data_IF_819306196589
#
_entry.id   IF_819306196589
#
_cell.length_a   1.000
_cell.length_b   1.000
_cell.length_c   1.000
_cell.angle_alpha   90.00
_cell.angle_beta   90.00
_cell.angle_gamma   90.00
#
_symmetry.space_group_name_H-M   'P 1'
#
loop_
_entity.id
_entity.type
_entity.pdbx_description
1 polymer ?
#
# COMPACT_ATOMS: atom_id res chain seq x y z
N UNK A 1 -14.37 -10.62 -4.71
CA UNK A 1 -14.22 -11.45 -3.53
C UNK A 1 -13.88 -10.37 -2.11
N UNK A 2 -14.17 -9.15 -2.20
CA UNK A 2 -13.05 -8.09 -1.12
C UNK A 2 -11.55 -8.08 -0.92
N UNK A 3 -10.88 -8.99 -1.95
CA UNK A 3 -9.53 -8.43 -1.81
C UNK A 3 -9.35 -9.90 -1.60
N UNK A 4 -10.04 -10.75 -1.20
CA UNK A 4 -9.75 -12.03 -0.80
C UNK A 4 -9.13 -13.42 -2.03
N UNK A 5 -9.45 -14.81 -1.47
CA UNK A 5 -9.02 -15.30 -3.13
C UNK A 5 -8.08 -16.10 -2.48
N UNK A 6 -7.08 -15.95 -1.44
CA UNK A 6 -5.66 -16.86 -1.64
C UNK A 6 -5.72 -17.77 -1.11
N UNK A 7 -6.50 -18.76 -1.68
CA UNK A 7 -6.45 -20.25 -1.89
C UNK A 7 -7.56 -20.51 -2.63
N UNK A 8 -8.27 -19.82 -3.43
CA UNK A 8 -9.24 -19.96 -4.88
C UNK A 8 -8.29 -20.62 -6.18
N UNK A 9 -8.57 -22.03 -6.26
CA UNK A 9 -8.17 -22.50 -7.28
C UNK A 9 -9.00 -21.87 -8.49
N UNK A 10 -8.18 -21.32 -9.68
CA UNK A 10 -8.84 -20.75 -11.00
C UNK A 10 -8.40 -20.73 -11.77
N UNK A 11 -8.93 -20.85 -12.96
CA UNK A 11 -8.57 -20.61 -14.50
C UNK A 11 -8.57 -18.76 -14.50
N UNK A 12 -9.57 -18.64 -14.19
CA UNK A 12 -9.86 -17.01 -14.29
C UNK A 12 -9.15 -16.32 -13.01
N UNK A 13 -8.97 -16.77 -11.83
CA UNK A 13 -8.11 -15.65 -11.07
C UNK A 13 -6.84 -16.15 -10.39
N UNK A 14 -5.82 -15.41 -10.35
CA UNK A 14 -4.55 -15.76 -10.01
C UNK A 14 -4.31 -14.85 -9.10
N UNK A 15 -4.37 -15.53 -7.83
CA UNK A 15 -3.94 -13.78 -6.31
C UNK A 15 -2.38 -13.94 -6.34
N UNK A 16 -2.03 -12.91 -6.74
CA UNK A 16 -0.72 -12.51 -6.63
C UNK A 16 -0.14 -12.63 -5.26
N UNK A 17 -1.05 -12.83 -4.10
CA UNK A 17 -0.96 -12.86 -2.52
C UNK A 17 -0.17 -14.38 -2.54
N UNK A 18 -0.54 -15.30 -2.94
CA UNK A 18 0.27 -16.83 -2.92
C UNK A 18 0.48 -17.38 -4.12
N UNK A 19 2.26 -17.27 -4.33
CA UNK A 19 3.03 -17.85 -5.59
C UNK A 19 3.01 -19.43 -5.72
N UNK A 20 2.42 -20.00 -4.38
CA UNK A 20 1.95 -21.40 -5.06
C UNK A 20 1.09 -21.71 -5.89
N UNK A 21 0.26 -20.80 -6.11
CA UNK A 21 -0.86 -20.83 -7.25
C UNK A 21 -0.36 -20.55 -8.83
N UNK A 22 0.65 -20.14 -9.09
CA UNK A 22 1.38 -19.88 -10.10
C UNK A 22 1.40 -21.08 -10.77
N UNK A 23 1.65 -22.02 -10.15
CA UNK A 23 1.99 -23.40 -10.56
C UNK A 23 0.59 -23.86 -11.78
N UNK A 24 -0.66 -23.71 -11.53
CA UNK A 24 -1.61 -23.96 -12.16
C UNK A 24 -1.96 -23.61 -13.82
N UNK A 25 -0.65 -22.73 -14.09
CA UNK A 25 -1.24 -21.83 -15.21
C UNK A 25 -1.08 -22.74 -16.09
N UNK A 26 -1.57 -22.82 -17.54
CA UNK A 26 -2.23 -23.14 -18.89
C UNK A 26 -1.87 -22.53 -20.15
N UNK A 27 -1.98 -21.03 -20.00
CA UNK A 27 -1.96 -19.97 -20.69
C UNK A 27 -0.86 -18.97 -20.08
N UNK A 28 -0.16 -18.66 -21.05
CA UNK A 28 0.47 -16.94 -20.52
C UNK A 28 -1.10 -16.07 -20.43
N UNK A 29 -0.74 -15.20 -19.65
CA UNK A 29 -1.82 -14.12 -19.18
C UNK A 29 -0.99 -12.93 -18.64
N UNK A 30 -1.74 -11.39 -18.85
CA UNK A 30 -1.81 -10.47 -18.65
C UNK A 30 -3.21 -9.62 -18.11
N UNK A 31 -2.83 -9.21 -17.00
CA UNK A 31 -3.71 -9.02 -16.24
C UNK A 31 -3.96 -7.58 -15.77
N UNK A 32 -4.77 -6.67 -16.18
CA UNK A 32 -4.56 -5.07 -15.81
C UNK A 32 -5.87 -5.07 -14.44
N UNK A 33 -5.50 -4.48 -13.59
CA UNK A 33 -6.70 -3.52 -12.75
C UNK A 33 -6.46 -1.74 -12.63
N UNK A 34 -7.57 -1.67 -12.37
CA UNK A 34 -7.81 0.03 -11.99
C UNK A 34 -9.26 0.34 -10.97
N UNK A 35 -8.95 0.98 -10.15
CA UNK A 35 -10.01 1.71 -9.01
C UNK A 35 -10.11 2.72 -9.49
N UNK A 36 -11.46 3.00 -8.73
CA UNK A 36 -11.85 4.28 -8.41
C UNK A 36 -12.43 4.22 -7.32
N UNK A 37 -12.27 5.17 -6.12
CA UNK A 37 -12.80 5.84 -4.41
C UNK A 37 -12.83 7.04 -4.47
N UNK A 38 -14.37 6.84 -4.39
CA UNK A 38 -14.51 8.36 -3.54
C UNK A 38 -15.03 8.55 -1.56
N UNK A 39 -14.75 9.15 -1.48
CA UNK A 39 -14.59 9.15 0.16
C UNK A 39 -15.31 10.52 0.58
N UNK A 40 -16.51 10.22 1.61
CA UNK A 40 -16.81 11.66 1.97
C UNK A 40 -16.48 11.55 3.31
N UNK A 41 -16.54 13.00 3.83
CA UNK A 41 -16.60 13.15 5.44
C UNK A 41 -17.03 14.24 5.73
N UNK A 42 -17.76 14.32 6.49
CA UNK A 42 -18.57 15.21 7.22
C UNK A 42 -18.18 15.40 8.43
N UNK A 43 -17.73 16.54 8.85
CA UNK A 43 -17.25 17.36 10.63
C UNK A 43 -19.07 17.24 11.31
N UNK A 44 -18.79 17.42 12.75
CA UNK A 44 -20.03 17.72 13.58
C UNK A 44 -20.51 19.14 13.68
N UNK A 45 -19.62 19.84 12.79
CA UNK A 45 -19.93 21.52 12.44
C UNK A 45 -20.58 21.69 11.21
N UNK A 46 -20.90 20.42 10.40
CA UNK A 46 -21.51 20.98 8.51
C UNK A 46 -20.39 20.67 7.81
N UNK A 47 -19.25 20.80 8.27
CA UNK A 47 -18.34 20.87 6.93
C UNK A 47 -18.05 19.30 6.29
N UNK A 48 -18.77 19.29 4.70
CA UNK A 48 -18.06 18.50 4.10
C UNK A 48 -16.96 18.19 3.38
N UNK A 49 -16.39 17.22 3.55
CA UNK A 49 -15.05 17.24 2.13
C UNK A 49 -15.44 15.65 1.29
N UNK A 50 -14.83 15.90 0.07
CA UNK A 50 -15.38 14.73 -0.69
C UNK A 50 -13.69 14.16 -1.21
N UNK A 51 -12.86 13.30 -1.30
CA UNK A 51 -11.87 13.08 -2.44
C UNK A 51 -12.30 11.95 -2.70
N UNK A 52 -11.74 12.09 -4.47
CA UNK A 52 -11.78 11.20 -5.43
C UNK A 52 -11.17 10.69 -6.26
N UNK A 53 -10.41 9.87 -6.24
CA UNK A 53 -9.14 9.22 -6.33
C UNK A 53 -9.38 7.99 -7.54
N UNK A 54 -8.39 7.95 -8.58
CA UNK A 54 -8.62 6.49 -9.40
C UNK A 54 -7.05 6.59 -9.75
N UNK A 55 -6.84 5.43 -9.86
CA UNK A 55 -5.48 4.64 -9.60
C UNK A 55 -5.84 3.25 -10.42
N UNK A 56 -4.26 3.07 -11.23
CA UNK A 56 -4.29 1.40 -11.42
C UNK A 56 -3.88 0.46 -10.11
N UNK A 57 -4.36 -0.52 -9.85
CA UNK A 57 -4.29 -1.33 -9.05
C UNK A 57 -2.88 -2.42 -9.36
N UNK A 58 -3.29 -2.85 -10.03
CA UNK A 58 -1.71 -3.81 -10.15
C UNK A 58 -2.10 -4.38 -11.98
N UNK A 59 -0.54 -4.54 -12.44
CA UNK A 59 -0.39 -4.98 -13.74
C UNK A 59 0.21 -6.14 -13.50
N UNK A 60 -0.14 -7.75 -14.01
CA UNK A 60 0.25 -8.74 -13.70
C UNK A 60 0.47 -9.54 -14.89
N UNK A 61 1.43 -9.97 -14.96
CA UNK A 61 1.73 -11.30 -15.96
C UNK A 61 2.18 -12.53 -15.82
N UNK A 62 1.74 -13.27 -16.04
CA UNK A 62 2.08 -15.02 -15.65
C UNK A 62 2.45 -15.81 -17.16
N UNK A 63 2.82 -16.50 -17.14
CA UNK A 63 2.99 -17.83 -18.30
C UNK A 63 3.73 -18.79 -17.52
N UNK A 64 3.06 -20.01 -17.99
CA UNK A 64 3.78 -21.62 -17.75
C UNK A 64 5.20 -21.57 -18.69
N UNK A 65 6.24 -21.81 -17.67
CA UNK A 65 7.21 -22.99 -17.98
C UNK A 65 7.03 -24.32 -18.60
N UNK A 66 6.30 -24.87 -17.55
CA UNK A 66 5.78 -26.38 -17.73
C UNK A 66 3.75 -26.50 -17.44
N UNK A 67 3.67 -26.95 -18.45
CA UNK A 67 2.36 -26.42 -17.95
C UNK A 67 1.78 -27.37 -16.72
N UNK A 68 0.54 -26.50 -15.70
CA UNK A 68 0.07 -27.12 -14.80
C UNK A 68 1.20 -27.92 -13.93
N UNK A 69 2.56 -27.54 -13.85
CA UNK A 69 3.71 -27.94 -13.10
C UNK A 69 4.19 -26.84 -13.00
N UNK A 70 5.00 -25.54 -13.30
CA UNK A 70 5.99 -24.82 -13.03
C UNK A 70 5.47 -23.52 -13.75
N UNK A 71 5.17 -22.56 -13.21
CA UNK A 71 4.65 -21.20 -13.65
C UNK A 71 6.01 -19.99 -13.10
N UNK A 72 5.91 -19.30 -14.12
CA UNK A 72 6.38 -17.62 -13.68
C UNK A 72 5.22 -16.62 -13.15
N UNK A 73 5.26 -15.80 -12.62
CA UNK A 73 4.56 -14.72 -12.47
C UNK A 73 5.88 -13.47 -12.26
N UNK A 74 4.75 -12.13 -13.10
CA UNK A 74 5.85 -11.24 -12.62
C UNK A 74 4.84 -10.29 -12.43
N UNK A 75 4.47 -9.02 -11.04
CA UNK A 75 3.43 -8.19 -11.24
C UNK A 75 4.19 -6.81 -10.56
N UNK A 76 3.47 -5.91 -10.98
CA UNK A 76 3.73 -4.24 -10.63
C UNK A 76 2.38 -3.85 -9.92
N UNK A 77 2.71 -3.99 -8.46
CA UNK A 77 1.14 -2.88 -7.79
C UNK A 77 1.77 -1.67 -6.87
N UNK A 78 1.42 -0.90 -6.67
CA UNK A 78 0.96 -0.06 -5.31
C UNK A 78 1.27 -1.20 -4.43
N UNK A 79 2.24 -1.12 -3.20
CA UNK A 79 2.35 -2.14 -1.98
C UNK A 79 1.11 -0.51 -0.31
N UNK A 80 1.94 0.71 -1.17
CA UNK A 80 1.23 1.27 -0.04
C UNK A 80 0.70 2.89 -0.81
N UNK A 81 0.06 3.57 -0.11
CA UNK A 81 -0.55 4.97 -1.06
C UNK A 81 -1.06 5.51 0.39
N UNK A 82 -0.24 7.22 0.10
CA UNK A 82 -0.29 8.06 0.88
C UNK A 82 -0.66 9.37 0.19
N UNK A 83 -2.24 9.72 0.10
CA UNK A 83 -2.56 10.99 -0.55
C UNK A 83 -3.83 11.72 0.88
N UNK A 84 -3.30 12.85 0.96
CA UNK A 84 -4.12 13.41 1.92
C UNK A 84 -4.58 14.82 1.41
N UNK A 85 -4.79 16.31 1.73
CA UNK A 85 -5.10 17.26 1.23
C UNK A 85 -5.73 18.14 2.52
N UNK A 86 -5.51 18.95 3.23
CA UNK A 86 -6.38 19.85 4.02
C UNK A 86 -6.08 20.93 4.35
N UNK A 87 -7.25 21.83 4.05
CA UNK A 87 -6.80 23.35 4.01
C UNK A 87 -7.07 23.91 5.33
N UNK A 88 -6.20 24.83 6.05
CA UNK A 88 -6.66 25.39 7.38
C UNK A 88 -6.88 27.24 6.82
N UNK A 89 -7.63 28.04 7.21
CA UNK A 89 -8.04 29.15 6.74
C UNK A 89 -7.72 30.08 8.08
N UNK A 90 -6.63 31.05 8.33
CA UNK A 90 -6.77 31.99 9.19
C UNK A 90 -6.64 33.84 9.02
N UNK A 91 -6.75 33.97 10.40
CA UNK A 91 -6.33 35.74 9.98
C UNK A 91 -5.31 35.90 11.23
N UNK A 92 -3.84 36.84 10.54
CA UNK A 92 -2.66 37.14 11.33
C UNK A 92 -2.81 38.06 11.57
N UNK A 93 -2.13 38.56 12.46
CA UNK A 93 -1.92 40.52 12.51
C UNK A 93 -0.92 41.04 11.72
N UNK A 94 -0.63 41.83 10.72
CA UNK A 94 0.31 42.05 9.94
C UNK A 94 0.86 43.26 10.00
N UNK A 95 2.28 43.91 10.49
CA UNK A 95 2.74 45.17 10.56
C UNK A 95 2.43 46.01 12.50
N UNK A 96 3.08 47.30 12.06
CA UNK A 96 3.41 47.62 13.53
C UNK A 96 2.03 48.22 13.88
N UNK A 97 1.32 48.31 12.88
CA UNK A 97 -0.28 49.27 12.89
C UNK A 97 -1.36 48.26 14.13
N UNK A 98 -1.77 48.70 15.02
CA UNK A 98 -2.93 47.85 15.18
C UNK A 98 -4.25 47.90 14.49
N UNK A 99 -4.94 46.49 13.54
CA UNK A 99 -5.80 46.17 13.32
C UNK A 99 -5.65 45.97 11.66
N UNK A 100 -4.72 45.91 11.34
CA UNK A 100 -4.47 44.98 10.31
C UNK A 100 -3.88 43.72 9.81
N UNK A 101 -4.76 42.94 9.79
CA UNK A 101 -5.03 41.16 9.88
C UNK A 101 -5.13 40.82 8.30
N UNK A 102 -3.90 39.83 7.87
CA UNK A 102 -3.90 39.25 6.72
C UNK A 102 -4.52 37.96 6.91
N UNK A 103 -5.05 37.76 5.69
CA UNK A 103 -5.98 36.70 6.06
C UNK A 103 -4.73 35.67 5.46
N UNK A 104 -4.53 34.24 5.65
CA UNK A 104 -3.85 33.16 5.50
C UNK A 104 -4.38 31.63 4.68
N UNK A 105 -3.86 31.12 4.25
CA UNK A 105 -4.47 29.88 4.05
C UNK A 105 -3.07 28.41 4.15
N UNK A 106 -3.38 28.11 4.69
CA UNK A 106 -2.10 26.84 4.91
C UNK A 106 -2.80 25.51 4.47
N UNK A 107 -2.21 24.78 3.14
CA UNK A 107 -2.89 23.42 2.87
C UNK A 107 -1.86 22.55 3.04
N UNK A 108 -2.20 21.72 3.82
CA UNK A 108 -1.26 20.40 4.06
C UNK A 108 -1.60 19.23 3.04
N UNK A 109 -0.60 18.69 2.19
CA UNK A 109 -1.00 17.81 0.95
C UNK A 109 0.31 16.75 1.55
N UNK A 110 -0.41 15.58 1.46
CA UNK A 110 0.66 14.25 1.46
C UNK A 110 -0.04 13.48 -0.06
N UNK A 111 1.03 13.31 -0.87
CA UNK A 111 1.09 12.17 -1.84
C UNK A 111 2.44 11.25 -2.18
N UNK A 112 2.09 10.35 -2.75
CA UNK A 112 3.46 9.03 -3.40
C UNK A 112 2.67 8.06 -2.32
N UNK A 113 3.74 7.10 -2.46
CA UNK A 113 3.76 5.79 -1.78
C UNK A 113 4.48 4.91 -1.89
N UNK A 114 4.81 3.73 -1.60
CA UNK A 114 5.61 2.78 -2.35
C UNK A 114 5.25 1.98 -3.19
N UNK A 115 5.54 1.42 -4.25
CA UNK A 115 5.37 0.69 -5.35
C UNK A 115 6.13 -1.28 -4.85
N UNK A 116 5.54 -1.93 -4.93
CA UNK A 116 6.13 -3.46 -5.20
C UNK A 116 6.44 -3.84 -6.69
N UNK A 117 7.28 -4.10 -7.04
CA UNK A 117 7.75 -5.34 -8.21
C UNK A 117 7.89 -6.55 -8.19
N UNK A 118 7.03 -7.40 -7.95
CA UNK A 118 7.32 -8.76 -7.15
C UNK A 118 7.74 -9.99 -8.95
N UNK A 119 8.46 -10.84 -8.28
CA UNK A 119 8.49 -11.78 -9.53
C UNK A 119 9.00 -13.06 -8.31
N UNK A 120 8.51 -14.45 -9.22
CA UNK A 120 8.67 -15.71 -8.61
C UNK A 120 7.73 -16.43 -9.35
N UNK A 121 8.18 -17.82 -8.60
CA UNK A 121 7.98 -19.14 -9.29
C UNK A 121 7.14 -19.78 -8.82
N UNK A 122 5.52 -20.90 -9.00
CA UNK A 122 5.39 -21.67 -8.43
C UNK A 122 5.31 -23.33 -9.00
N UNK A 123 5.40 -24.27 -7.92
CA UNK A 123 5.80 -25.29 -8.60
C UNK A 123 4.89 -26.44 -7.90
N UNK A 124 4.42 -27.15 -8.91
CA UNK A 124 3.14 -28.53 -8.50
C UNK A 124 4.07 -29.44 -7.88
N UNK A 125 3.75 -29.80 -6.88
CA UNK A 125 4.70 -31.28 -6.80
C UNK A 125 4.29 -32.53 -6.98
N UNK A 126 2.73 -31.98 -6.43
CA UNK A 126 1.64 -33.48 -6.87
C UNK A 126 0.14 -32.61 -7.01
N UNK A 127 -1.09 -33.76 -7.60
CA UNK A 127 -2.23 -33.00 -7.84
C UNK A 127 -2.36 -32.51 -6.74
N UNK A 128 -2.26 -32.61 -5.10
CA UNK A 128 -3.04 -31.73 -4.27
C UNK A 128 -2.21 -30.93 -3.56
N UNK A 129 -0.79 -30.69 -3.60
CA UNK A 129 0.10 -29.83 -3.54
C UNK A 129 1.04 -29.54 -3.89
N UNK A 130 1.22 -27.94 -4.35
CA UNK A 130 1.97 -26.97 -4.35
C UNK A 130 2.15 -25.62 -3.82
N UNK A 131 3.91 -25.86 -4.01
CA UNK A 131 4.56 -24.46 -3.26
C UNK A 131 5.48 -23.73 -4.78
N UNK A 132 5.56 -22.40 -3.58
CA UNK A 132 5.85 -20.81 -4.25
C UNK A 132 6.68 -20.46 -3.75
N UNK A 133 7.55 -19.42 -4.32
CA UNK A 133 8.52 -18.63 -3.72
C UNK A 133 8.37 -17.34 -4.95
N UNK A 134 8.23 -16.19 -4.06
CA UNK A 134 8.88 -14.42 -4.73
C UNK A 134 9.66 -14.02 -4.51
N UNK A 135 10.17 -12.80 -5.34
CA UNK A 135 11.15 -11.67 -4.47
C UNK A 135 10.40 -10.47 -4.76
N UNK A 136 10.26 -9.58 -3.99
CA UNK A 136 9.37 -8.19 -4.18
C UNK A 136 10.67 -7.24 -3.84
N UNK A 137 10.47 -6.54 -4.88
CA UNK A 137 11.26 -5.00 -5.02
C UNK A 137 10.44 -4.01 -4.42
N UNK A 138 10.33 -3.34 -2.92
CA UNK A 138 9.49 -2.31 -2.63
C UNK A 138 10.13 -1.00 -3.35
N UNK A 139 9.65 0.11 -3.37
CA UNK A 139 10.63 1.74 -3.59
C UNK A 139 9.67 2.52 -3.85
N UNK A 140 9.59 3.75 -3.17
CA UNK A 140 8.98 4.65 -3.96
C UNK A 140 9.40 6.38 -3.02
N UNK A 141 8.20 7.19 -3.20
CA UNK A 141 8.61 7.93 -2.43
C UNK A 141 7.08 8.39 -1.57
N UNK A 142 7.30 9.03 -0.51
CA UNK A 142 6.52 9.87 0.55
C UNK A 142 6.93 10.86 0.65
N UNK A 143 5.73 11.66 0.10
CA UNK A 143 5.86 13.48 -0.06
C UNK A 143 5.24 14.03 1.29
N UNK A 144 5.42 15.05 1.93
CA UNK A 144 4.14 15.97 2.83
C UNK A 144 4.55 16.93 2.62
N UNK A 145 3.57 17.81 2.10
CA UNK A 145 3.95 19.12 2.00
C UNK A 145 3.19 20.19 2.45
N UNK A 146 3.44 21.52 3.14
CA UNK A 146 2.80 22.38 3.59
C UNK A 146 3.37 23.40 2.59
N UNK A 147 2.51 24.47 2.24
CA UNK A 147 1.97 25.20 1.29
C UNK A 147 1.18 26.45 2.43
N UNK A 148 1.65 27.65 2.76
CA UNK A 148 0.93 28.80 3.28
C UNK A 148 1.36 29.55 2.09
N UNK A 149 0.26 30.28 2.02
CA UNK A 149 -0.23 31.40 0.78
C UNK A 149 -0.77 32.49 1.52
N UNK A 150 -0.71 33.65 1.21
CA UNK A 150 -1.57 35.00 1.70
C UNK A 150 -2.20 35.19 0.01
N UNK A 151 -3.31 35.18 0.10
CA UNK A 151 -4.19 35.69 -1.07
C UNK A 151 -4.60 37.26 -1.43
N UNK A 152 -4.42 37.63 0.07
CA UNK A 152 -5.16 39.09 0.10
C UNK A 152 -3.78 40.03 0.60
N UNK A 153 -2.40 39.82 0.09
CA UNK A 153 -1.58 40.58 0.63
C UNK A 153 -0.24 40.12 -0.31
N UNK A 154 -0.28 40.71 -1.24
CA UNK A 154 1.08 40.85 -2.00
C UNK A 154 2.41 41.19 -1.69
N UNK A 155 2.45 41.92 -0.26
CA UNK A 155 3.40 42.03 0.09
C UNK A 155 4.60 40.81 0.82
N UNK A 156 3.81 39.82 0.97
CA UNK A 156 3.96 38.52 1.79
C UNK A 156 4.17 37.31 0.55
N UNK A 157 5.44 36.98 1.08
CA UNK A 157 5.45 35.52 0.34
C UNK A 157 5.09 34.43 0.79
N UNK A 158 4.41 33.68 -0.46
CA UNK A 158 4.08 32.50 -0.22
C UNK A 158 5.33 31.31 0.00
N UNK A 159 5.27 30.56 0.99
CA UNK A 159 6.17 29.64 1.95
C UNK A 159 5.68 28.51 1.82
N UNK A 160 6.42 27.00 1.14
CA UNK A 160 6.68 25.97 0.69
C UNK A 160 7.56 24.69 1.35
N UNK A 161 6.91 24.21 2.49
CA UNK A 161 8.18 23.02 2.82
C UNK A 161 7.47 21.98 2.47
N UNK A 162 8.91 21.34 1.64
CA UNK A 162 8.18 19.78 1.79
C UNK A 162 9.35 18.96 3.01
N UNK A 163 8.85 17.66 3.07
CA UNK A 163 9.19 16.54 3.96
C UNK A 163 8.92 15.40 3.00
N UNK A 164 10.56 14.97 2.04
CA UNK A 164 10.40 13.82 1.23
C UNK A 164 10.95 12.77 1.61
N UNK A 165 10.46 11.31 1.78
CA UNK A 165 11.10 10.22 1.93
C UNK A 165 10.96 9.15 1.10
N UNK A 166 12.57 8.98 0.54
CA UNK A 166 12.40 7.98 -0.13
C UNK A 166 13.06 6.65 0.24
N UNK A 167 12.66 5.30 -0.03
CA UNK A 167 12.33 3.91 0.58
C UNK A 167 13.23 2.99 -0.68
N UNK A 168 13.49 2.33 -0.40
CA UNK A 168 14.14 1.24 -1.11
C UNK A 168 14.46 -0.17 -0.58
N UNK A 169 14.02 -1.39 -0.78
CA UNK A 169 14.36 -2.42 -0.77
C UNK A 169 13.48 -3.55 -0.43
N UNK A 170 14.04 -4.88 -0.20
CA UNK A 170 13.85 -6.44 -0.96
C UNK A 170 13.05 -7.00 0.15
N UNK A 171 12.38 -8.13 -0.31
CA UNK A 171 11.28 -8.88 0.66
C UNK A 171 11.57 -10.20 -0.18
N UNK A 172 10.59 -11.72 0.58
CA UNK A 172 10.63 -12.37 0.09
C UNK A 172 8.71 -13.02 0.09
N UNK A 173 8.50 -13.71 -0.70
CA UNK A 173 7.00 -14.27 0.17
C UNK A 173 7.10 -15.97 -0.41
N UNK A 174 7.33 -16.97 0.78
CA UNK A 174 6.97 -18.34 0.47
C UNK A 174 5.24 -18.29 0.73
N UNK A 175 4.80 -19.73 -0.25
CA UNK A 175 3.26 -20.11 -0.42
C UNK A 175 3.19 -21.48 -0.47
N UNK A 176 2.46 -21.97 0.01
CA UNK A 176 2.00 -23.29 -0.44
C UNK A 176 0.60 -23.58 -0.42
N UNK A 177 -0.15 -24.24 -1.11
CA UNK A 177 -1.24 -24.78 -1.67
C UNK A 177 -1.54 -26.12 -1.64
N UNK A 178 -2.63 -26.27 -1.23
CA UNK A 178 -3.85 -27.72 -0.94
C UNK A 178 -5.06 -27.44 -1.51
N UNK A 179 -4.68 -28.60 -2.59
CA UNK A 179 -6.22 -28.79 -3.35
C UNK A 179 -6.43 -30.57 -2.87
N UNK A 180 -7.56 -30.45 -2.59
CA UNK A 180 -8.53 -31.94 -2.53
C UNK A 180 -9.72 -31.88 -3.38
N UNK A 181 -9.67 -32.84 -3.34
CA UNK A 181 -11.33 -33.41 -4.30
C UNK A 181 -11.92 -34.20 -3.68
N UNK A 182 -13.27 -34.67 -3.63
CA UNK A 182 -14.18 -35.44 -3.11
C UNK A 182 -14.35 -35.74 -1.53
N UNK A 183 -13.92 -34.36 -0.72
CA UNK A 183 -13.83 -34.19 0.79
C UNK A 183 -15.25 -34.49 1.42
N UNK A 184 -15.46 -33.76 1.49
CA UNK A 184 -17.56 -33.67 1.78
C UNK A 184 -18.49 -34.27 1.13
N UNK A 185 -18.48 -34.15 -0.29
CA UNK A 185 -19.50 -34.28 -1.37
C UNK A 185 -18.68 -35.20 -2.65
N UNK A 186 -19.30 -35.85 -3.00
CA UNK A 186 -19.14 -36.45 -4.95
C UNK A 186 -19.27 -35.20 -5.67
N UNK A 187 -17.92 -34.37 -6.45
CA UNK A 187 -17.48 -33.66 -7.34
C UNK A 187 -17.43 -32.45 -6.81
N UNK A 188 -17.43 -32.37 -5.25
CA UNK A 188 -16.80 -31.47 -4.65
C UNK A 188 -15.17 -30.87 -4.72
N UNK A 189 -14.88 -29.57 -4.08
CA UNK A 189 -13.64 -29.29 -4.56
C UNK A 189 -13.05 -28.18 -3.01
N UNK A 190 -12.44 -28.60 -2.29
CA UNK A 190 -11.85 -27.87 -0.82
C UNK A 190 -10.06 -27.57 -1.41
N UNK A 191 -9.80 -26.16 -1.18
CA UNK A 191 -8.87 -25.54 -1.11
C UNK A 191 -8.14 -24.73 -0.44
N UNK A 192 -7.06 -25.04 0.20
CA UNK A 192 -6.74 -24.03 1.58
C UNK A 192 -5.27 -24.21 1.30
N UNK A 193 -4.89 -22.78 1.45
CA UNK A 193 -3.80 -21.89 1.16
C UNK A 193 -3.17 -21.56 2.07
N UNK A 194 -1.79 -21.22 2.19
CA UNK A 194 -0.86 -20.41 2.97
C UNK A 194 0.22 -19.34 2.35
N UNK A 195 0.46 -17.99 2.75
CA UNK A 195 1.64 -17.36 2.22
C UNK A 195 1.98 -16.52 3.58
N UNK A 196 3.16 -16.67 3.61
CA UNK A 196 4.48 -15.84 4.61
C UNK A 196 5.31 -14.65 3.97
N UNK A 197 4.90 -13.76 3.80
CA UNK A 197 6.14 -12.37 3.72
C UNK A 197 7.08 -12.37 4.66
N UNK A 198 8.24 -12.29 4.39
CA UNK A 198 9.17 -12.48 5.26
C UNK A 198 9.95 -10.75 5.63
N UNK A 199 10.06 -10.37 6.65
CA UNK A 199 9.99 -8.90 7.04
C UNK A 199 10.80 -8.06 6.29
N UNK A 200 10.98 -6.52 5.59
CA UNK A 200 11.49 -6.10 4.77
C UNK A 200 12.42 -4.39 5.43
N UNK A 201 13.84 -5.20 5.56
CA UNK A 201 14.48 -3.93 5.88
C UNK A 201 14.28 -3.06 4.46
N UNK A 202 14.10 -1.33 4.32
CA UNK A 202 13.51 -0.70 3.24
C UNK A 202 15.27 0.37 3.69
N UNK A 203 16.00 0.81 2.88
CA UNK A 203 16.86 2.20 3.85
C UNK A 203 16.69 2.92 2.34
N UNK A 204 16.57 4.40 2.93
CA UNK A 204 16.33 5.08 2.33
C UNK A 204 16.94 6.71 2.93
N UNK A 205 16.91 7.72 2.08
CA UNK A 205 16.61 9.05 2.40
C UNK A 205 15.53 10.23 2.93
N UNK A 206 15.81 10.93 3.81
CA UNK A 206 14.97 11.84 4.30
C UNK A 206 15.38 13.36 4.21
N UNK A 207 14.41 13.68 2.72
CA UNK A 207 14.92 15.42 2.59
C UNK A 207 13.93 16.26 3.15
N UNK A 208 14.28 17.58 3.75
CA UNK A 208 13.62 18.52 3.32
C UNK A 208 14.16 19.67 2.36
N UNK A 209 13.20 20.29 2.01
CA UNK A 209 12.96 21.62 1.11
C UNK A 209 12.30 22.39 1.24
N UNK A 210 13.02 23.77 1.47
CA UNK A 210 12.08 24.75 1.57
C UNK A 210 12.25 25.24 0.65
N UNK A 211 11.34 26.08 -0.39
CA UNK A 211 10.87 26.54 -1.76
C UNK A 211 10.40 27.83 -1.02
N UNK A 212 10.84 29.07 -1.34
CA UNK A 212 10.13 30.32 -1.76
C UNK A 212 10.39 30.88 -3.03
N UNK A 213 9.42 31.04 -3.78
CA UNK A 213 8.90 31.26 -4.78
C UNK A 213 10.01 31.07 -6.20
N UNK A 214 11.44 30.86 -6.13
CA UNK A 214 12.12 30.92 -7.06
C UNK A 214 13.80 30.39 -6.89
N UNK A 215 13.56 29.98 -5.35
CA UNK A 215 14.89 29.16 -4.83
C UNK A 215 14.52 27.82 -3.66
N UNK A 216 14.71 26.56 -4.46
CA UNK A 216 15.14 25.21 -4.17
C UNK A 216 15.75 24.92 -2.98
N UNK A 217 16.11 25.44 -1.73
CA UNK A 217 17.02 24.56 -1.16
C UNK A 217 16.78 23.55 0.30
N UNK A 218 17.37 22.57 -0.24
CA UNK A 218 17.58 21.15 0.85
C UNK A 218 17.71 21.55 2.36
N UNK A 219 17.08 21.84 3.20
CA UNK A 219 17.39 22.46 4.79
C UNK A 219 18.35 21.09 5.19
N UNK A 220 18.28 19.61 5.10
CA UNK A 220 18.46 18.95 5.93
C UNK A 220 18.40 17.28 4.91
N UNK A 221 19.21 16.78 4.92
CA UNK A 221 19.06 15.10 4.73
C UNK A 221 19.89 14.22 5.73
N UNK A 222 18.64 13.35 5.96
CA UNK A 222 18.85 12.01 6.77
C UNK A 222 19.11 10.71 6.69
N UNK A 223 20.16 10.10 6.60
CA UNK A 223 20.16 8.59 6.02
C UNK A 223 19.20 7.47 7.21
N UNK A 224 18.17 6.74 7.20
CA UNK A 224 17.81 5.90 8.20
C UNK A 224 16.89 4.35 7.29
N UNK A 225 16.58 3.73 8.07
CA UNK A 225 16.33 2.16 8.24
C UNK A 225 14.82 2.42 8.13
N UNK A 226 13.89 1.82 7.39
CA UNK A 226 12.43 1.55 8.27
C UNK A 226 12.43 -0.55 8.20
N UNK A 227 12.16 -0.90 9.30
CA UNK A 227 12.00 -2.57 8.98
C UNK A 227 10.48 -2.28 9.40
N UNK A 228 10.00 -2.93 8.10
CA UNK A 228 8.63 -3.58 7.95
C UNK A 228 8.34 -5.04 8.53
N UNK A 229 7.02 -5.46 8.99
CA UNK A 229 6.74 -6.72 9.89
C UNK A 229 6.50 -7.88 8.59
N UNK A 230 6.82 -9.29 9.25
CA UNK A 230 6.07 -10.19 8.34
C UNK A 230 4.84 -10.30 8.46
N UNK A 231 4.44 -10.56 7.42
CA UNK A 231 3.08 -10.70 7.12
C UNK A 231 2.53 -12.34 6.58
N UNK A 232 1.75 -12.78 7.59
CA UNK A 232 0.88 -14.13 7.51
C UNK A 232 -0.34 -14.38 6.59
N UNK A 233 -0.84 -15.07 5.29
CA UNK A 233 -2.15 -15.20 5.21
C UNK A 233 -2.39 -17.03 5.07
N UNK A 234 -3.62 -16.50 5.13
CA UNK A 234 -4.74 -18.14 5.04
C UNK A 234 -5.66 -18.36 4.24
N UNK A 235 -5.83 -18.88 3.76
CA UNK A 235 -7.25 -19.19 2.73
C UNK A 235 -8.08 -20.46 2.84
N UNK A 236 -8.73 -20.23 2.84
CA UNK A 236 -9.90 -21.50 2.67
C UNK A 236 -10.60 -21.50 1.30
N UNK A 237 -11.04 -22.16 0.51
CA UNK A 237 -12.17 -22.15 -0.89
C UNK A 237 -12.80 -23.60 -0.70
N UNK A 238 -14.30 -23.64 -0.64
CA UNK A 238 -15.08 -24.90 -0.96
C UNK A 238 -16.20 -24.30 -1.99
N UNK A 239 -16.26 -25.56 -2.47
CA UNK A 239 -16.72 -25.55 -3.96
C UNK A 239 -17.44 -26.81 -3.61
N UNK A 240 -18.66 -26.78 -3.66
CA UNK A 240 -19.52 -28.08 -3.22
C UNK A 240 -20.09 -28.78 -4.73
N UNK A 241 -19.86 -28.01 -5.38
CA UNK A 241 -20.38 -28.34 -6.73
C UNK A 241 -20.33 -26.88 -8.09
N UNK A 242 -20.59 -27.36 -9.00
CA UNK A 242 -20.12 -25.84 -10.43
C UNK A 242 -20.77 -24.49 -10.29
N UNK A 243 -21.45 -23.87 -9.42
CA UNK A 243 -22.33 -22.94 -8.90
C UNK A 243 -21.78 -22.31 -7.97
N UNK A 244 -21.63 -22.73 -6.91
CA UNK A 244 -21.47 -21.94 -6.05
C UNK A 244 -19.84 -22.05 -5.00
N UNK A 245 -19.21 -20.96 -4.65
CA UNK A 245 -17.89 -21.50 -4.16
C UNK A 245 -18.08 -20.19 -3.06
N UNK A 246 -16.96 -21.00 -1.91
CA UNK A 246 -17.12 -20.26 -0.81
C UNK A 246 -15.99 -20.03 -0.49
N UNK A 247 -15.26 -19.01 0.09
CA UNK A 247 -13.52 -18.31 0.10
C UNK A 247 -14.10 -17.81 2.20
N UNK A 248 -13.05 -18.40 2.52
CA UNK A 248 -12.82 -17.22 3.55
C UNK A 248 -11.11 -17.15 3.95
N UNK A 249 -11.02 -15.77 3.98
CA UNK A 249 -9.40 -15.77 4.11
C UNK A 249 -9.31 -14.75 5.55
N UNK A 250 -8.14 -14.91 6.30
CA UNK A 250 -7.46 -15.00 7.21
C UNK A 250 -5.96 -13.98 6.99
N UNK A 251 -6.28 -12.66 7.05
CA UNK A 251 -4.36 -12.21 7.25
C UNK A 251 -3.95 -11.37 8.47
N UNK A 252 -2.80 -11.58 8.48
CA UNK A 252 -2.20 -10.98 10.06
C UNK A 252 -0.40 -10.31 9.63
N UNK A 253 -0.30 -9.64 10.50
CA UNK A 253 0.57 -8.27 10.16
C UNK A 253 0.63 -7.54 11.28
N UNK A 254 1.92 -7.72 12.48
CA UNK A 254 1.92 -7.86 13.63
C UNK A 254 2.90 -6.67 13.26
N UNK A 255 2.16 -5.48 13.20
CA UNK A 255 2.78 -3.90 13.13
C UNK A 255 3.54 -3.44 14.33
N UNK A 256 3.50 -3.99 15.82
CA UNK A 256 4.27 -3.75 17.06
C UNK A 256 5.82 -4.02 16.68
N UNK A 257 5.96 -4.77 15.67
CA UNK A 257 7.69 -5.13 15.19
C UNK A 257 8.32 -3.98 14.28
N UNK A 258 6.96 -3.26 13.84
CA UNK A 258 7.64 -1.59 12.95
C UNK A 258 9.06 -1.14 13.46
N UNK A 259 9.81 -0.78 12.84
CA UNK A 259 10.99 -0.14 13.60
C UNK A 259 11.47 0.89 12.05
N UNK A 260 11.70 2.65 12.84
CA UNK A 260 12.04 3.64 11.85
C UNK A 260 13.37 3.88 12.86
N UNK A 261 14.71 3.82 11.54
CA UNK A 261 15.62 5.25 11.97
C UNK A 261 15.65 6.36 11.54
N UNK A 262 14.80 7.15 11.14
CA UNK A 262 14.62 8.25 10.94
C UNK A 262 14.36 9.05 12.60
N UNK A 263 15.19 10.25 12.71
CA UNK A 263 14.82 10.99 13.69
C UNK A 263 13.20 11.70 13.60
N UNK A 264 12.41 11.73 14.76
CA UNK A 264 11.44 12.09 14.67
C UNK A 264 12.02 13.56 15.30
N UNK A 265 11.84 14.61 14.14
CA UNK A 265 11.88 15.76 14.70
C UNK A 265 10.82 16.55 15.81
N UNK A 266 11.39 16.36 16.91
CA UNK A 266 10.15 17.37 18.05
C UNK A 266 10.18 18.46 17.79
N UNK A 267 9.28 18.81 16.76
CA UNK A 267 8.63 19.75 16.38
C UNK A 267 6.87 19.95 16.66
N UNK A 268 6.45 20.60 17.80
CA UNK A 268 5.43 20.86 18.48
C UNK A 268 4.10 20.38 17.62
N UNK A 269 4.63 20.58 15.72
CA UNK A 269 3.33 20.98 14.95
C UNK A 269 3.73 20.49 13.52
N UNK A 270 4.04 18.95 14.26
CA UNK A 270 4.21 17.74 13.37
C UNK A 270 2.69 16.80 13.64
N UNK A 271 2.12 16.14 12.19
CA UNK A 271 1.02 15.28 12.65
C UNK A 271 2.02 13.86 12.86
N UNK A 272 1.69 13.20 13.43
CA UNK A 272 2.50 11.87 13.67
C UNK A 272 2.72 11.66 12.42
N UNK A 273 4.30 11.30 11.98
CA UNK A 273 4.65 11.34 10.42
C UNK A 273 5.10 9.67 10.51
N UNK A 274 4.22 8.73 9.31
CA UNK A 274 3.64 7.57 9.05
C UNK A 274 2.65 6.89 9.82
N UNK A 275 1.67 6.49 9.49
CA UNK A 275 0.35 5.97 9.67
C UNK A 275 1.10 4.47 10.83
N UNK A 276 1.27 5.03 11.66
CA UNK A 276 1.43 3.90 12.90
C UNK A 276 0.26 3.05 12.72
N UNK A 277 -0.45 1.99 12.30
CA UNK A 277 -1.17 1.57 12.36
C UNK A 277 -1.42 1.15 13.98
N UNK A 278 -2.21 1.89 14.57
CA UNK A 278 -2.30 1.44 16.32
C UNK A 278 -3.52 0.11 16.47
N UNK A 279 -2.79 -0.32 17.68
CA UNK A 279 -3.80 -0.89 17.84
C UNK A 279 -5.82 -0.51 17.96
N UNK A 280 -5.56 0.22 17.68
CA UNK A 280 -6.59 0.81 18.31
C UNK A 280 -7.53 1.53 16.66
N UNK A 281 -6.70 1.29 15.38
CA UNK A 281 -7.34 1.75 14.31
C UNK A 281 -7.74 0.32 13.22
N UNK A 282 -7.64 -1.12 13.57
CA UNK A 282 -7.55 -2.23 12.98
C UNK A 282 -9.13 -3.18 14.14
N UNK A 283 -9.94 -2.32 14.78
CA UNK A 283 -11.01 -2.69 15.26
C UNK A 283 -12.24 -2.10 14.36
N UNK A 284 -12.36 -2.70 13.28
CA UNK A 284 -13.85 -2.75 12.08
C UNK A 284 -13.16 -2.32 11.00
N UNK A 285 -12.65 -3.88 10.30
CA UNK A 285 -13.15 -4.36 9.35
C UNK A 285 -13.66 -5.84 8.93
#
# INVERSE_FOLDING_TARGET
MGGGGYALRSLNYNPDANPALWSDQVYTRLSGSASFQSVSSEDGSGNSGQLSSGNVQAVQFSFPLYERTLGVGLSFQPYSRFNYSATLTGQERVGPQQGTEARYETTFSGSGGLHRLRGGLGYRINDILSVGASADLLFGIIESQRRTTWPNTQALRDVVLADGVQLSGFTGTLGGHLALADVLATDDALSVGASVTLPARLSGERFRTLDEDLARDTLSSERGNVTLPWQGRLGVSYQPGPRWTFVLDGFFDPWSTFSSGFSVGTGETEPARFPVGGTSTLADR
#
